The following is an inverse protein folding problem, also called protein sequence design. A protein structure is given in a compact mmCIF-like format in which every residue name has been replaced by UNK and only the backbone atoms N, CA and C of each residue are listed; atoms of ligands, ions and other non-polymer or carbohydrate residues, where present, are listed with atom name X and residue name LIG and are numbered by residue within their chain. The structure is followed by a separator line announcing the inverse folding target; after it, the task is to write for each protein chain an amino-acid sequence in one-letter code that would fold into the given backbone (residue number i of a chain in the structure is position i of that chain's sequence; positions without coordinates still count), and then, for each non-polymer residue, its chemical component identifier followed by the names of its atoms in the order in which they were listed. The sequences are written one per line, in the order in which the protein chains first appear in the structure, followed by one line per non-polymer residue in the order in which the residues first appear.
data_IF_537359117178
#
_entry.id   IF_537359117178
#
_cell.length_a   1.000
_cell.length_b   1.000
_cell.length_c   1.000
_cell.angle_alpha   90.00
_cell.angle_beta   90.00
_cell.angle_gamma   90.00
#
_symmetry.space_group_name_H-M   'P 1'
#
loop_
_entity.id
_entity.type
_entity.pdbx_description
1 polymer ?
#
# COMPACT_ATOMS: atom_id res chain seq x y z
N UNK A 1 -26.36 10.42 -21.59
CA UNK A 1 -25.88 9.57 -20.52
C UNK A 1 -26.59 9.61 -19.17
N UNK A 2 -26.65 8.52 -18.22
CA UNK A 2 -26.65 8.60 -17.24
C UNK A 2 -26.20 9.82 -16.38
N UNK A 3 -26.81 10.48 -15.35
CA UNK A 3 -26.23 11.58 -14.92
C UNK A 3 -26.32 11.28 -13.13
N UNK A 4 -25.18 11.28 -12.33
CA UNK A 4 -25.05 11.18 -10.84
C UNK A 4 -25.58 12.17 -10.15
N UNK A 5 -25.50 12.30 -8.97
CA UNK A 5 -26.08 13.41 -7.80
C UNK A 5 -24.89 14.55 -7.98
N UNK A 6 -24.07 14.68 -8.34
CA UNK A 6 -23.29 15.56 -8.70
C UNK A 6 -23.55 16.36 -9.98
N UNK A 7 -24.07 15.60 -10.68
CA UNK A 7 -24.66 16.35 -12.60
C UNK A 7 -23.33 16.00 -13.33
N UNK A 8 -22.20 15.28 -12.82
CA UNK A 8 -21.84 14.50 -14.17
C UNK A 8 -22.13 13.12 -14.67
N UNK A 9 -21.81 12.99 -16.12
CA UNK A 9 -21.93 11.95 -16.67
C UNK A 9 -21.54 11.10 -16.68
N UNK A 10 -21.85 9.72 -16.65
CA UNK A 10 -21.93 8.68 -15.90
C UNK A 10 -22.26 8.00 -17.07
N UNK A 11 -21.38 6.50 -17.59
CA UNK A 11 -21.60 5.54 -18.04
C UNK A 11 -23.11 4.55 -17.72
N UNK A 12 -23.54 4.32 -18.80
CA UNK A 12 -24.68 3.06 -18.58
C UNK A 12 -24.73 1.82 -17.57
N UNK A 13 -25.42 1.53 -16.50
CA UNK A 13 -25.31 0.58 -15.53
C UNK A 13 -24.78 -0.91 -16.14
N UNK A 14 -24.31 -1.66 -15.50
CA UNK A 14 -23.83 -2.61 -15.92
C UNK A 14 -24.42 -3.71 -15.54
N UNK A 15 -25.53 -4.65 -16.12
CA UNK A 15 -26.68 -5.30 -15.01
C UNK A 15 -25.44 -6.32 -15.22
N UNK A 16 -25.87 -7.26 -13.85
CA UNK A 16 -25.28 -8.52 -13.44
C UNK A 16 -23.58 -8.56 -13.45
N UNK A 17 -22.83 -7.49 -13.28
CA UNK A 17 -21.43 -6.78 -13.29
C UNK A 17 -21.18 -8.35 -11.84
N UNK A 18 -20.13 -8.87 -12.35
CA UNK A 18 -19.72 -10.28 -11.33
C UNK A 18 -19.07 -9.22 -10.09
N UNK A 19 -19.16 -9.87 -8.83
CA UNK A 19 -18.29 -9.28 -8.05
C UNK A 19 -16.63 -9.32 -8.19
N UNK A 20 -15.70 -8.59 -7.35
CA UNK A 20 -14.48 -9.48 -8.06
C UNK A 20 -13.85 -10.21 -7.01
N UNK A 21 -13.11 -11.38 -7.27
CA UNK A 21 -12.64 -12.34 -6.76
C UNK A 21 -11.90 -11.51 -5.61
N UNK A 22 -11.58 -12.01 -4.35
CA UNK A 22 -10.21 -11.65 -3.22
C UNK A 22 -8.80 -11.95 -4.29
N UNK A 23 -7.92 -11.20 -3.76
CA UNK A 23 -6.51 -12.11 -4.47
C UNK A 23 -6.22 -13.05 -3.61
N UNK A 24 -5.94 -14.28 -4.12
CA UNK A 24 -5.07 -14.88 -3.07
C UNK A 24 -4.04 -15.24 -3.85
N UNK A 25 -3.04 -14.22 -4.52
CA UNK A 25 -1.77 -14.23 -4.87
C UNK A 25 -1.09 -14.12 -3.39
N UNK A 26 -0.09 -15.15 -3.40
CA UNK A 26 1.16 -15.08 -2.30
C UNK A 26 2.44 -15.06 -2.91
N UNK A 27 2.65 -14.19 -4.36
CA UNK A 27 3.36 -13.36 -4.43
C UNK A 27 3.88 -13.64 -5.84
N UNK A 28 3.94 -12.40 -6.41
CA UNK A 28 3.48 -11.79 -7.95
C UNK A 28 5.36 -11.53 -8.31
N UNK A 29 5.83 -11.74 -9.31
CA UNK A 29 7.13 -11.93 -9.57
C UNK A 29 7.22 -10.62 -10.35
N UNK A 30 8.05 -9.76 -10.53
CA UNK A 30 8.63 -9.11 -11.11
C UNK A 30 10.16 -8.69 -11.60
N UNK A 31 10.53 -7.74 -12.72
CA UNK A 31 11.92 -7.92 -13.22
C UNK A 31 13.29 -7.58 -12.36
N UNK A 32 12.90 -6.87 -11.56
CA UNK A 32 13.99 -6.00 -10.48
C UNK A 32 13.05 -6.40 -8.85
N UNK A 33 11.75 -6.49 -8.86
CA UNK A 33 11.39 -6.52 -7.39
C UNK A 33 10.55 -8.18 -7.63
N UNK A 34 9.93 -8.43 -6.69
CA UNK A 34 8.59 -8.98 -6.28
C UNK A 34 8.30 -8.87 -5.03
N UNK A 35 6.79 -8.78 -5.02
CA UNK A 35 5.64 -8.71 -4.14
C UNK A 35 5.54 -9.95 -3.27
N UNK A 36 5.82 -10.19 -1.83
CA UNK A 36 5.11 -11.59 -1.35
C UNK A 36 4.08 -10.49 -0.74
N UNK A 37 3.14 -11.28 -0.25
CA UNK A 37 1.79 -11.28 0.94
C UNK A 37 2.65 -11.18 1.79
N UNK A 38 2.65 -10.07 3.21
CA UNK A 38 2.95 -9.77 4.05
C UNK A 38 2.90 -10.40 5.04
N UNK A 39 4.06 -10.90 5.62
CA UNK A 39 4.20 -11.96 6.89
C UNK A 39 5.39 -11.84 7.65
N UNK A 40 5.96 -12.17 8.75
CA UNK A 40 6.55 -11.91 10.03
C UNK A 40 8.14 -11.72 9.14
N UNK A 41 8.43 -12.57 8.25
CA UNK A 41 9.51 -12.55 8.02
C UNK A 41 10.43 -11.40 7.70
N UNK A 42 9.09 -10.25 7.05
CA UNK A 42 9.06 -8.97 6.38
C UNK A 42 9.82 -7.94 7.38
N UNK A 43 9.15 -8.35 8.71
CA UNK A 43 9.27 -7.42 10.13
C UNK A 43 10.76 -6.67 10.61
N UNK A 44 11.57 -7.26 10.16
CA UNK A 44 13.07 -7.16 10.92
C UNK A 44 13.41 -5.59 9.52
N UNK A 45 13.31 -6.25 8.62
CA UNK A 45 13.65 -5.50 7.33
C UNK A 45 12.91 -4.19 7.28
N UNK A 46 11.44 -4.24 7.10
CA UNK A 46 10.46 -3.11 7.54
C UNK A 46 10.97 -2.37 8.90
N UNK A 47 11.07 -2.76 9.37
CA UNK A 47 11.66 -1.78 11.28
C UNK A 47 12.40 -0.88 10.64
N UNK A 48 13.63 -1.30 10.06
CA UNK A 48 14.50 -0.15 9.65
C UNK A 48 14.02 1.01 8.85
N UNK A 49 12.95 1.32 8.39
CA UNK A 49 12.45 2.18 7.84
C UNK A 49 11.33 2.77 8.74
N UNK A 50 10.56 1.98 9.50
CA UNK A 50 9.19 2.31 10.19
C UNK A 50 10.07 2.45 11.68
N UNK A 51 11.18 2.05 12.24
CA UNK A 51 11.45 2.77 13.49
C UNK A 51 12.37 4.03 14.00
N UNK A 52 13.03 4.61 14.44
CA UNK A 52 13.29 6.05 14.45
C UNK A 52 14.85 6.34 14.04
N UNK A 53 15.21 5.49 13.09
CA UNK A 53 16.16 5.80 12.02
C UNK A 53 15.28 5.94 11.15
N UNK A 54 13.91 6.30 10.70
CA UNK A 54 13.24 6.51 9.85
C UNK A 54 13.41 8.31 8.97
N UNK A 55 13.53 8.11 8.08
CA UNK A 55 13.99 9.60 7.36
C UNK A 55 12.42 10.47 7.56
N UNK A 56 12.64 11.50 8.22
CA UNK A 56 10.98 11.52 8.18
C UNK A 56 10.39 12.57 7.58
N UNK A 57 11.59 12.84 5.88
CA UNK A 57 10.98 13.57 4.99
C UNK A 57 10.22 12.82 4.15
N UNK A 58 10.60 11.54 4.27
CA UNK A 58 9.54 10.69 3.46
C UNK A 58 8.37 10.47 3.88
N UNK A 59 8.22 10.75 5.30
CA UNK A 59 6.79 11.18 6.28
C UNK A 59 5.83 11.75 6.06
N UNK A 60 6.47 12.73 5.21
CA UNK A 60 5.52 13.80 5.46
C UNK A 60 4.08 14.28 4.72
N UNK A 61 4.00 13.36 3.74
CA UNK A 61 2.59 13.26 3.51
C UNK A 61 1.49 11.77 3.94
N UNK A 62 2.57 11.00 4.66
CA UNK A 62 1.90 10.29 5.07
C UNK A 62 1.06 10.32 6.35
N UNK A 63 -0.46 9.62 6.88
CA UNK A 63 -1.28 9.81 8.12
C UNK A 63 -0.20 9.27 9.63
N UNK A 64 1.11 8.05 9.26
CA UNK A 64 1.34 7.56 10.03
C UNK A 64 2.39 8.79 10.47
N UNK A 65 3.43 8.04 11.60
CA UNK A 65 4.73 9.01 12.13
C UNK A 65 5.67 7.68 12.24
N UNK A 66 6.57 7.80 12.09
CA UNK A 66 8.07 6.95 12.47
C UNK A 66 7.47 6.42 14.20
N UNK A 67 7.47 4.95 14.21
CA UNK A 67 7.68 4.51 15.61
C UNK A 67 9.23 4.50 16.54
N UNK A 68 8.42 4.99 17.45
CA UNK A 68 9.97 5.29 18.54
C UNK A 68 10.19 3.86 19.34
N UNK A 69 9.55 2.71 19.63
CA UNK A 69 10.37 1.60 19.74
C UNK A 69 9.57 0.08 18.92
N UNK A 70 10.32 -0.83 18.65
CA UNK A 70 9.84 -2.08 18.37
C UNK A 70 8.71 -2.70 19.00
N UNK A 71 8.53 -2.64 20.03
CA UNK A 71 7.09 -3.24 20.47
C UNK A 71 5.68 -2.39 19.96
N UNK A 72 5.90 -1.02 19.86
CA UNK A 72 4.73 -0.26 19.01
C UNK A 72 4.64 -0.83 17.92
N UNK A 73 5.54 -1.01 17.05
CA UNK A 73 5.75 -1.38 15.35
C UNK A 73 5.35 -2.65 15.54
N UNK A 74 5.26 -3.55 16.29
CA UNK A 74 4.90 -4.93 16.54
C UNK A 74 3.39 -5.06 16.34
N UNK A 75 3.10 -4.14 17.35
CA UNK A 75 1.62 -4.38 17.36
C UNK A 75 0.80 -3.76 16.04
N UNK A 76 1.40 -2.69 15.64
CA UNK A 76 0.99 -1.91 14.16
C UNK A 76 1.03 -3.22 13.59
N UNK A 77 2.56 -3.61 13.16
CA UNK A 77 2.55 -5.03 11.95
C UNK A 77 1.74 -5.92 12.25
N UNK A 78 1.29 -6.52 13.12
CA UNK A 78 0.14 -7.78 13.85
C UNK A 78 -1.20 -7.04 13.05
N UNK A 79 -1.75 -5.80 13.24
CA UNK A 79 -3.33 -5.51 12.96
C UNK A 79 -2.90 -5.33 10.71
N UNK A 80 -1.72 -5.40 10.33
CA UNK A 80 -1.16 -5.39 9.23
C UNK A 80 -1.53 -6.77 8.53
N UNK A 81 -0.89 -7.92 9.74
CA UNK A 81 -1.52 -9.23 8.96
C UNK A 81 -2.56 -9.70 8.90
N UNK A 82 -3.05 -9.39 10.13
CA UNK A 82 -4.63 -9.71 10.35
C UNK A 82 -5.72 -9.16 9.67
N UNK A 83 -4.72 -8.44 8.87
CA UNK A 83 -5.89 -7.47 7.43
C UNK A 83 -6.25 -8.47 6.52
N UNK A 84 -7.60 -8.86 6.26
CA UNK A 84 -8.21 -9.54 5.11
C UNK A 84 -8.73 -8.26 4.01
N UNK A 85 -8.59 -7.35 4.61
CA UNK A 85 -8.67 -6.18 3.42
C UNK A 85 -8.90 -4.39 4.47
N UNK A 86 -7.35 -3.96 4.30
CA UNK A 86 -6.97 -4.18 2.65
C UNK A 86 -5.84 -5.90 2.55
N UNK A 87 -5.57 -6.15 1.27
CA UNK A 87 -4.74 -7.13 1.75
C UNK A 87 -3.32 -6.80 1.00
N UNK A 88 -2.06 -6.85 2.32
CA UNK A 88 -0.64 -6.39 2.34
C UNK A 88 0.27 -7.18 1.79
N UNK A 89 0.81 -6.47 0.80
CA UNK A 89 2.29 -6.81 0.27
C UNK A 89 3.57 -6.32 0.63
N UNK A 90 4.50 -6.66 0.93
CA UNK A 90 6.08 -6.06 1.23
C UNK A 90 6.71 -6.22 -0.25
N UNK A 91 7.40 -5.08 -0.84
CA UNK A 91 8.23 -5.48 -1.61
C UNK A 91 9.79 -5.74 -1.35
N UNK A 92 10.15 -6.76 -2.10
CA UNK A 92 11.21 -7.40 -2.05
C UNK A 92 12.67 -7.47 -2.98
N UNK A 93 13.52 -6.78 -2.97
CA UNK A 93 14.54 -6.52 -3.94
C UNK A 93 15.05 -7.72 -4.08
N UNK A 94 15.12 -8.34 -5.38
CA UNK A 94 15.19 -9.58 -6.20
C UNK A 94 17.16 -10.07 -5.91
N UNK A 95 17.74 -8.53 -5.78
CA UNK A 95 19.26 -8.19 -5.39
C UNK A 95 20.11 -8.85 -4.15
N UNK A 96 19.09 -8.21 -3.42
CA UNK A 96 19.69 -8.39 -1.57
C UNK A 96 18.63 -9.16 -1.03
N UNK A 97 17.36 -9.42 -1.93
CA UNK A 97 16.67 -10.27 -1.31
C UNK A 97 16.25 -9.89 0.45
N UNK A 98 15.87 -8.37 0.47
CA UNK A 98 15.49 -7.72 1.99
C UNK A 98 14.59 -6.97 1.23
N UNK A 99 13.60 -6.79 2.05
CA UNK A 99 12.26 -5.68 1.76
C UNK A 99 13.10 -4.14 2.14
N UNK A 100 12.35 -3.69 0.64
CA UNK A 100 13.43 -2.26 0.07
C UNK A 100 13.07 -1.22 0.20
N UNK A 101 11.90 -0.59 0.79
CA UNK A 101 10.88 0.39 0.49
C UNK A 101 10.68 1.33 1.96
N UNK A 102 10.68 2.01 2.39
CA UNK A 102 10.68 2.62 3.33
C UNK A 102 8.90 3.33 3.93
N UNK A 103 8.02 3.14 2.71
CA UNK A 103 6.77 3.65 2.83
C UNK A 103 5.81 2.78 3.60
N UNK A 104 4.42 3.06 4.12
CA UNK A 104 3.10 2.59 3.69
C UNK A 104 2.91 2.03 2.79
N UNK A 105 3.51 1.57 1.44
CA UNK A 105 2.99 1.06 0.38
C UNK A 105 2.99 -0.58 0.72
N UNK A 106 1.90 -0.79 1.76
CA UNK A 106 1.17 -2.11 1.98
C UNK A 106 0.07 -1.78 0.55
N UNK A 107 0.65 -2.69 -0.24
CA UNK A 107 -0.38 -2.72 -1.22
C UNK A 107 -2.17 -3.15 -0.88
N UNK A 108 -2.75 -2.55 -0.76
CA UNK A 108 -4.11 -2.53 -0.49
C UNK A 108 -4.97 -2.67 -1.08
N UNK A 109 -5.35 -4.14 -1.80
CA UNK A 109 -6.56 -3.94 -2.68
C UNK A 109 -7.75 -4.59 -1.87
N UNK A 110 -8.40 -3.67 -1.83
CA UNK A 110 -9.75 -3.44 -1.61
C UNK A 110 -10.73 -4.54 -2.38
N UNK A 111 -11.58 -5.42 -1.88
CA UNK A 111 -11.58 -6.73 -2.11
C UNK A 111 -13.34 -6.75 -2.70
N UNK A 112 -13.91 -5.77 -2.21
CA UNK A 112 -15.48 -5.32 -2.37
C UNK A 112 -15.95 -4.63 -3.53
N UNK A 113 -15.04 -3.64 -4.75
CA UNK A 113 -15.28 -3.02 -5.23
C UNK A 113 -14.26 -3.64 -6.66
N UNK A 114 -14.23 -3.73 -7.95
CA UNK A 114 -13.89 -4.00 -8.92
C UNK A 114 -13.05 -3.24 -9.08
N UNK A 115 -12.43 -1.92 -8.39
CA UNK A 115 -11.64 -1.41 -8.46
C UNK A 115 -10.77 -1.33 -7.37
N UNK A 116 -8.94 -1.32 -8.11
CA UNK A 116 -7.89 -1.41 -6.93
C UNK A 116 -7.73 -0.28 -7.04
N UNK A 117 -7.74 0.21 -5.54
CA UNK A 117 -6.81 1.35 -5.18
C UNK A 117 -5.57 1.14 -5.02
N UNK A 118 -5.00 1.99 -5.38
CA UNK A 118 -2.97 2.12 -5.89
C UNK A 118 -3.12 3.47 -5.36
N UNK A 119 -2.58 3.55 -3.90
CA UNK A 119 -2.15 4.75 -3.27
C UNK A 119 -0.74 4.42 -3.32
N UNK A 120 -0.04 5.84 -4.08
CA UNK A 120 1.20 6.51 -4.45
C UNK A 120 1.15 7.76 -4.15
N UNK A 121 2.37 7.97 -3.60
CA UNK A 121 3.52 8.98 -3.03
C UNK A 121 4.86 8.75 -3.73
N UNK A 122 5.30 9.58 -4.32
CA UNK A 122 6.44 9.89 -5.01
C UNK A 122 7.31 10.48 -4.19
N UNK A 123 8.36 10.37 -3.91
CA UNK A 123 9.89 11.58 -2.85
C UNK A 123 8.69 13.04 -3.01
N UNK A 124 8.52 13.95 -2.02
CA UNK A 124 8.16 15.04 -1.67
C UNK A 124 9.24 16.16 -2.27
N UNK A 125 10.33 15.36 -2.80
CA UNK A 125 11.31 16.75 -3.76
C UNK A 125 11.20 16.29 -5.27
N UNK A 126 10.30 15.89 -5.64
CA UNK A 126 9.81 15.80 -7.00
C UNK A 126 8.30 16.57 -7.11
N UNK A 127 7.49 16.83 -6.58
CA UNK A 127 6.14 17.13 -6.63
C UNK A 127 6.54 18.85 -7.61
N UNK A 128 6.01 19.14 -8.61
CA UNK A 128 6.33 20.67 -8.71
C UNK A 128 5.63 21.36 -8.39
N UNK A 129 5.83 22.52 -7.44
CA UNK A 129 4.54 23.17 -6.92
C UNK A 129 3.26 23.69 -7.87
N UNK A 130 2.10 22.89 -7.55
CA UNK A 130 1.21 23.48 -8.42
C UNK A 130 -0.12 22.49 -8.63
N UNK A 131 0.50 21.30 -8.06
CA UNK A 131 -0.52 19.70 -7.89
C UNK A 131 -1.88 20.00 -6.68
N UNK A 132 -1.51 21.21 -6.02
CA UNK A 132 -2.54 20.65 -4.80
C UNK A 132 -3.62 22.18 -4.81
N UNK A 133 -4.81 21.68 -5.59
CA UNK A 133 -6.18 22.67 -5.46
C UNK A 133 -6.74 21.66 -5.88
#
# INVERSE_FOLDING_TARGET
MPINSFGQEIGMPLPHYPSGERPSLETIQGHTVRLEKLSLHHADDLYQFYGPSAKKADWTYLPLEPFEDRATFQDYFQTLLDSTDPYYFAIIDQATNQAVEPLPTVWALPTKAPSVRLWFIRDATEIPPGFLY
#
